data_IF_572064193824
#
_entry.id   IF_572064193824
#
_cell.length_a   1.000
_cell.length_b   1.000
_cell.length_c   1.000
_cell.angle_alpha   90.00
_cell.angle_beta   90.00
_cell.angle_gamma   90.00
#
_symmetry.space_group_name_H-M   'P 1'
#
loop_
_entity.id
_entity.type
_entity.pdbx_description
1 polymer ?
#
# COMPACT_ATOMS: atom_id res chain seq x y z
N UNK A 1 7.96 -2.23 -58.28
CA UNK A 1 9.19 -1.24 -56.97
C UNK A 1 7.75 -0.82 -57.05
N UNK A 2 6.79 -1.33 -55.74
CA UNK A 2 5.81 -0.35 -55.30
C UNK A 2 6.60 -0.04 -53.83
N UNK A 3 6.19 1.15 -53.31
CA UNK A 3 6.42 1.96 -52.47
C UNK A 3 5.48 1.53 -51.62
N UNK A 4 5.59 0.67 -50.07
CA UNK A 4 4.97 1.16 -49.35
C UNK A 4 4.64 1.89 -48.20
N UNK A 5 4.15 3.35 -48.68
CA UNK A 5 4.04 4.29 -47.63
C UNK A 5 2.85 3.50 -46.54
N UNK A 6 3.70 3.43 -45.70
CA UNK A 6 3.03 3.23 -44.05
C UNK A 6 2.44 4.46 -43.59
N UNK A 7 1.11 4.61 -44.08
CA UNK A 7 0.13 5.94 -43.53
C UNK A 7 -0.30 5.59 -42.15
N UNK A 8 0.81 6.65 -41.57
CA UNK A 8 0.38 6.68 -40.05
C UNK A 8 -0.95 6.88 -39.95
N UNK A 9 -1.48 6.36 -38.89
CA UNK A 9 -3.14 6.35 -38.53
C UNK A 9 -2.96 7.58 -37.98
N UNK A 10 -4.04 8.37 -38.14
CA UNK A 10 -4.06 10.09 -37.73
C UNK A 10 -4.60 9.33 -36.13
N UNK A 11 -3.81 10.68 -35.48
CA UNK A 11 -4.44 10.15 -33.91
C UNK A 11 -5.63 10.53 -33.68
N UNK A 12 -6.52 9.82 -33.43
CA UNK A 12 -8.13 10.29 -33.45
C UNK A 12 -8.37 11.15 -32.14
N UNK A 13 -9.11 11.73 -31.61
CA UNK A 13 -9.51 12.55 -30.80
C UNK A 13 -9.65 11.45 -29.50
N UNK A 14 -10.83 10.22 -29.79
CA UNK A 14 -11.28 9.18 -28.99
C UNK A 14 -9.71 8.16 -28.67
N UNK A 15 -8.53 8.13 -29.48
CA UNK A 15 -7.55 7.61 -28.55
C UNK A 15 -6.84 8.62 -27.94
N UNK A 16 -6.30 9.80 -28.18
CA UNK A 16 -6.01 10.89 -27.38
C UNK A 16 -6.46 10.78 -25.87
N UNK A 17 -7.90 10.91 -25.92
CA UNK A 17 -8.59 10.59 -24.77
C UNK A 17 -8.37 9.81 -24.16
N UNK A 18 -8.19 8.21 -24.47
CA UNK A 18 -8.36 6.86 -24.18
C UNK A 18 -6.70 6.76 -23.38
N UNK A 19 -5.89 7.26 -23.81
CA UNK A 19 -4.60 6.86 -23.55
C UNK A 19 -4.18 8.41 -22.51
N UNK A 20 -4.83 9.32 -22.19
CA UNK A 20 -4.78 10.16 -21.66
C UNK A 20 -5.32 9.51 -20.13
N UNK A 21 -6.67 8.69 -20.25
CA UNK A 21 -7.06 8.40 -19.14
C UNK A 21 -6.32 7.38 -18.28
N UNK A 22 -5.56 6.28 -19.09
CA UNK A 22 -4.61 5.13 -18.74
C UNK A 22 -3.38 6.11 -17.93
N UNK A 23 -2.79 6.81 -18.70
CA UNK A 23 -1.53 7.63 -18.10
C UNK A 23 -1.76 8.63 -16.66
N UNK A 24 -3.36 8.86 -16.83
CA UNK A 24 -3.94 9.30 -15.50
C UNK A 24 -3.60 8.40 -14.45
N UNK A 25 -4.44 7.17 -14.66
CA UNK A 25 -4.27 6.06 -14.03
C UNK A 25 -3.35 5.74 -13.51
N UNK A 26 -2.28 5.43 -14.10
CA UNK A 26 -1.15 4.81 -13.87
C UNK A 26 -0.39 5.18 -12.87
N UNK A 27 -0.51 7.32 -13.24
CA UNK A 27 0.20 7.88 -12.59
C UNK A 27 -0.05 8.20 -11.14
N UNK A 28 -1.89 7.90 -10.84
CA UNK A 28 -2.79 8.15 -9.48
C UNK A 28 -2.00 6.61 -8.76
N UNK A 29 -2.12 5.73 -9.35
CA UNK A 29 -1.39 4.48 -8.60
C UNK A 29 -0.16 4.83 -8.09
N UNK A 30 0.87 5.41 -9.07
CA UNK A 30 2.42 5.35 -8.60
C UNK A 30 2.45 6.04 -7.64
N UNK A 31 1.30 7.40 -7.30
CA UNK A 31 1.53 8.32 -6.39
C UNK A 31 1.10 7.76 -4.90
N UNK A 32 0.26 7.03 -5.61
CA UNK A 32 -0.77 6.39 -4.51
C UNK A 32 0.51 5.51 -3.71
N UNK A 33 1.10 4.36 -4.46
CA UNK A 33 2.10 3.89 -3.56
C UNK A 33 3.69 4.24 -3.48
N UNK A 34 3.75 5.34 -3.69
CA UNK A 34 5.03 6.01 -3.74
C UNK A 34 4.69 6.75 -1.91
N UNK A 35 3.42 7.33 -1.85
CA UNK A 35 2.72 7.81 -0.85
C UNK A 35 3.15 7.07 0.62
N UNK A 36 2.11 4.99 0.36
CA UNK A 36 1.85 4.49 1.36
C UNK A 36 3.37 4.15 1.84
N UNK A 37 4.54 3.59 0.65
CA UNK A 37 6.01 3.21 0.62
C UNK A 37 6.53 4.35 1.82
N UNK A 38 6.26 6.04 1.40
CA UNK A 38 6.88 6.53 2.57
C UNK A 38 6.35 6.60 3.75
N UNK A 39 4.78 6.42 3.91
CA UNK A 39 4.42 6.49 5.15
C UNK A 39 5.29 5.38 6.43
N UNK A 40 4.83 3.75 5.43
CA UNK A 40 5.79 3.03 6.15
C UNK A 40 7.17 2.71 6.63
N UNK A 41 8.38 3.44 5.89
CA UNK A 41 9.72 3.32 5.72
C UNK A 41 10.16 4.91 7.01
N UNK A 42 8.81 5.78 7.23
CA UNK A 42 8.93 6.43 8.14
C UNK A 42 8.26 6.11 9.60
N UNK A 43 7.35 5.18 9.72
CA UNK A 43 7.07 4.94 10.20
C UNK A 43 8.36 3.75 11.19
N UNK A 44 9.09 3.22 10.38
CA UNK A 44 9.77 1.96 10.40
C UNK A 44 11.16 2.46 11.09
N UNK A 45 11.28 3.96 10.45
CA UNK A 45 13.15 4.82 10.96
C UNK A 45 12.55 5.01 12.36
N UNK A 46 11.32 5.49 12.42
CA UNK A 46 11.35 6.21 13.50
C UNK A 46 10.60 5.73 14.99
N UNK A 47 10.76 4.21 14.83
CA UNK A 47 10.35 3.19 15.52
C UNK A 47 10.80 3.87 17.09
N UNK A 48 11.62 3.89 17.20
CA UNK A 48 12.42 4.74 18.49
C UNK A 48 11.36 5.32 19.03
N UNK A 49 10.80 6.17 18.55
CA UNK A 49 9.66 7.11 19.29
C UNK A 49 8.52 5.79 19.76
N UNK A 50 8.57 4.60 19.66
CA UNK A 50 7.34 3.77 20.42
C UNK A 50 6.47 4.28 20.29
N UNK A 51 5.92 4.13 18.66
CA UNK A 51 4.23 4.09 18.75
C UNK A 51 3.31 3.05 19.43
N UNK A 52 2.00 3.84 19.64
CA UNK A 52 0.95 2.60 20.27
C UNK A 52 0.86 1.34 19.70
N UNK A 53 0.57 1.87 18.03
CA UNK A 53 0.33 0.94 16.72
C UNK A 53 1.45 1.00 15.56
N UNK A 54 1.80 0.54 14.69
CA UNK A 54 2.47 0.74 13.76
C UNK A 54 1.55 0.08 12.60
N UNK A 55 1.59 0.64 10.81
CA UNK A 55 0.90 -0.37 9.89
C UNK A 55 1.91 -0.66 9.47
N UNK A 56 2.64 -1.89 9.32
CA UNK A 56 3.25 -2.77 8.23
C UNK A 56 2.49 -3.16 7.13
N UNK A 57 3.37 -3.38 5.93
CA UNK A 57 2.68 -4.62 5.22
C UNK A 57 3.71 -5.23 4.32
N UNK A 58 3.33 -6.53 4.25
CA UNK A 58 4.64 -7.61 3.61
C UNK A 58 5.06 -7.19 2.06
N UNK A 59 3.79 -6.36 1.83
CA UNK A 59 3.56 -5.84 0.09
C UNK A 59 4.49 -4.75 -0.44
N UNK A 60 4.38 -3.49 0.36
CA UNK A 60 4.53 -2.19 0.67
C UNK A 60 5.99 -2.09 -0.28
N UNK A 61 7.10 -3.24 0.58
CA UNK A 61 8.54 -2.92 -0.04
C UNK A 61 8.79 -3.22 -1.58
N UNK A 62 8.24 -4.18 -1.70
CA UNK A 62 7.18 -4.72 -3.21
C UNK A 62 7.46 -3.52 -4.42
N UNK A 63 6.47 -2.59 -3.81
CA UNK A 63 6.03 -1.25 -4.80
C UNK A 63 7.28 -0.84 -5.28
N UNK A 64 8.45 -0.79 -4.60
CA UNK A 64 9.81 -0.17 -5.07
C UNK A 64 9.92 -0.59 -6.39
N UNK A 65 9.87 -1.95 -6.85
CA UNK A 65 9.62 -2.41 -7.93
C UNK A 65 8.81 -2.53 -9.07
N UNK A 66 7.56 -2.94 -8.45
CA UNK A 66 6.18 -2.33 -9.33
C UNK A 66 6.34 -1.12 -9.91
N UNK A 67 6.42 -0.20 -8.98
CA UNK A 67 6.05 1.25 -9.58
C UNK A 67 6.98 1.58 -10.59
N UNK A 68 8.01 1.54 -10.48
CA UNK A 68 9.10 1.46 -12.04
C UNK A 68 8.60 0.64 -13.21
N UNK A 69 7.69 -0.47 -13.16
CA UNK A 69 7.33 -1.12 -13.99
C UNK A 69 5.76 -0.98 -14.26
N UNK A 70 5.21 -0.02 -13.78
CA UNK A 70 4.27 0.44 -14.12
C UNK A 70 4.56 2.23 -14.97
N UNK A 71 5.70 2.77 -14.84
CA UNK A 71 5.77 3.98 -15.46
C UNK A 71 6.67 3.58 -17.00
N UNK A 72 7.20 2.53 -17.08
CA UNK A 72 7.45 2.41 -18.06
C UNK A 72 6.48 1.33 -19.13
N UNK A 73 5.09 0.65 -18.63
CA UNK A 73 4.15 0.53 -19.39
C UNK A 73 3.48 1.87 -19.91
N UNK A 74 3.37 3.08 -19.37
CA UNK A 74 3.51 4.50 -19.13
C UNK A 74 3.98 4.92 -20.49
N UNK A 75 5.05 4.52 -20.33
CA UNK A 75 6.23 5.07 -21.92
C UNK A 75 6.04 4.16 -22.92
N UNK A 76 5.97 3.09 -22.60
CA UNK A 76 5.31 2.57 -23.80
C UNK A 76 4.13 2.84 -24.38
N UNK A 77 3.22 3.40 -24.01
CA UNK A 77 2.04 3.77 -24.66
C UNK A 77 2.41 4.99 -25.01
N UNK A 78 2.82 6.30 -24.32
CA UNK A 78 3.66 7.53 -25.03
C UNK A 78 4.24 6.68 -25.99
N UNK A 79 5.28 6.00 -26.44
CA UNK A 79 5.59 5.45 -27.54
C UNK A 79 4.75 5.26 -28.85
N UNK A 80 4.10 4.06 -28.13
CA UNK A 80 2.99 3.55 -29.07
C UNK A 80 2.11 4.69 -29.86
N UNK A 81 1.98 5.89 -29.49
CA UNK A 81 1.02 7.12 -30.02
C UNK A 81 2.12 8.19 -30.66
N UNK A 82 3.38 8.09 -30.13
CA UNK A 82 3.99 9.06 -31.09
C UNK A 82 4.65 8.14 -32.54
N UNK A 83 4.24 6.71 -32.95
CA UNK A 83 4.52 5.97 -33.85
C UNK A 83 6.34 5.48 -33.41
N UNK A 84 6.62 5.49 -32.42
CA UNK A 84 7.96 5.62 -31.55
C UNK A 84 8.58 4.37 -31.40
N UNK A 85 7.57 3.20 -30.92
CA UNK A 85 7.25 1.96 -30.26
C UNK A 85 8.09 1.36 -31.31
N UNK A 86 9.02 0.61 -31.59
CA UNK A 86 10.37 -0.36 -31.83
C UNK A 86 10.09 -2.20 -31.40
N UNK A 87 10.19 -2.82 -32.09
CA UNK A 87 9.93 -4.43 -31.38
C UNK A 87 11.37 -4.38 -30.68
N UNK A 88 12.16 -3.32 -30.81
CA UNK A 88 13.42 -3.89 -29.78
C UNK A 88 12.93 -3.16 -28.81
N UNK A 89 12.74 -1.66 -28.82
CA UNK A 89 12.12 -0.96 -27.05
C UNK A 89 11.52 -2.02 -26.52
N UNK A 90 10.32 -2.94 -27.03
CA UNK A 90 9.33 -3.49 -26.77
C UNK A 90 10.25 -4.69 -26.02
N UNK A 91 11.22 -5.48 -26.45
CA UNK A 91 11.86 -6.22 -26.25
C UNK A 91 12.54 -6.38 -25.46
N UNK A 92 13.21 -5.17 -24.87
CA UNK A 92 13.72 -4.28 -23.85
C UNK A 92 13.28 -4.13 -22.71
N UNK A 93 12.12 -3.51 -23.21
CA UNK A 93 10.69 -3.24 -22.01
C UNK A 93 10.35 -4.18 -21.29
N UNK A 94 10.01 -5.47 -22.25
CA UNK A 94 9.51 -6.51 -21.03
C UNK A 94 10.94 -7.80 -20.76
N UNK A 95 12.01 -7.55 -21.19
CA UNK A 95 13.25 -7.77 -20.40
C UNK A 95 13.51 -6.77 -18.73
N UNK A 96 13.05 -5.52 -18.97
CA UNK A 96 13.24 -5.24 -17.73
C UNK A 96 11.71 -5.25 -16.81
N UNK A 97 10.74 -5.67 -17.63
CA UNK A 97 9.72 -5.83 -16.09
C UNK A 97 9.78 -7.11 -15.88
N UNK A 98 10.13 -8.44 -16.63
CA UNK A 98 10.26 -9.88 -16.38
C UNK A 98 10.98 -9.40 -14.88
N UNK A 99 12.23 -9.00 -15.21
CA UNK A 99 13.37 -8.40 -13.95
C UNK A 99 12.72 -7.86 -12.47
N UNK A 100 12.08 -7.00 -12.70
CA UNK A 100 11.41 -6.21 -12.19
C UNK A 100 10.10 -7.08 -11.23
N UNK A 101 9.33 -7.77 -12.11
CA UNK A 101 8.70 -8.71 -11.59
C UNK A 101 9.19 -9.50 -10.96
N UNK A 102 10.65 -10.08 -11.08
CA UNK A 102 10.94 -11.31 -10.17
C UNK A 102 11.61 -10.46 -8.86
N UNK A 103 12.30 -9.21 -8.94
CA UNK A 103 12.52 -8.19 -7.69
C UNK A 103 11.61 -8.65 -6.74
N UNK A 104 10.22 -7.96 -7.17
CA UNK A 104 9.47 -7.69 -6.88
C UNK A 104 8.81 -9.10 -5.45
N UNK A 105 8.97 -10.28 -6.52
CA UNK A 105 8.50 -11.47 -5.19
C UNK A 105 9.66 -11.89 -5.02
N UNK A 106 11.04 -11.08 -4.92
CA UNK A 106 12.17 -11.78 -4.43
C UNK A 106 11.86 -10.80 -2.84
N UNK A 107 11.99 -9.55 -3.14
CA UNK A 107 11.12 -8.52 -1.93
C UNK A 107 10.45 -8.81 -1.28
N UNK A 108 9.11 -9.24 -1.73
CA UNK A 108 8.29 -9.74 -0.95
C UNK A 108 8.62 -10.81 0.39
N UNK A 109 9.35 -11.56 -0.36
CA UNK A 109 9.68 -13.01 0.42
C UNK A 109 10.85 -12.56 1.51
N UNK A 110 11.74 -11.55 1.00
CA UNK A 110 12.73 -11.60 2.09
C UNK A 110 12.53 -10.53 2.81
N UNK A 111 11.69 -9.36 2.43
CA UNK A 111 11.59 -8.53 3.53
C UNK A 111 10.15 -8.62 4.04
N UNK A 112 9.04 -9.58 3.08
CA UNK A 112 7.89 -9.01 4.16
C UNK A 112 7.95 -10.43 5.15
N UNK A 113 8.56 -11.79 4.39
CA UNK A 113 8.37 -13.22 5.25
C UNK A 113 9.40 -13.43 6.12
N UNK A 114 10.94 -12.83 6.07
CA UNK A 114 11.38 -12.58 6.92
C UNK A 114 12.32 -11.43 8.06
N UNK A 115 12.26 -10.22 7.35
CA UNK A 115 12.40 -8.91 8.04
C UNK A 115 11.59 -8.48 8.88
N UNK A 116 10.22 -8.30 8.09
CA UNK A 116 9.11 -7.38 8.72
C UNK A 116 9.09 -7.56 10.44
N UNK A 117 8.59 -8.77 10.09
CA UNK A 117 8.05 -9.70 11.62
C UNK A 117 9.00 -9.24 12.36
N UNK A 118 9.85 -9.97 12.02
CA UNK A 118 11.46 -10.29 13.30
C UNK A 118 12.17 -8.82 14.00
N UNK A 119 12.06 -7.82 12.86
CA UNK A 119 11.85 -6.10 13.57
C UNK A 119 10.89 -6.06 14.12
N UNK A 120 9.87 -6.21 13.53
CA UNK A 120 8.60 -5.79 14.55
C UNK A 120 8.70 -5.63 16.11
N UNK A 121 8.77 -7.41 16.38
CA UNK A 121 8.96 -8.41 16.96
C UNK A 121 10.16 -7.59 18.20
N UNK A 122 11.44 -7.78 16.88
CA UNK A 122 12.30 -6.99 18.00
C UNK A 122 12.00 -5.79 18.87
N UNK A 123 11.43 -4.83 18.22
CA UNK A 123 11.45 -3.69 18.98
C UNK A 123 9.79 -3.87 19.69
N UNK A 124 9.48 -5.18 20.65
CA UNK A 124 8.02 -5.58 21.42
C UNK A 124 6.65 -4.99 20.41
N UNK A 125 6.47 -5.11 19.28
CA UNK A 125 5.18 -4.80 18.73
C UNK A 125 4.40 -6.65 18.51
N UNK A 126 3.26 -6.59 18.64
CA UNK A 126 2.95 -8.06 17.83
C UNK A 126 1.52 -7.74 16.92
N UNK A 127 1.83 -8.48 15.76
CA UNK A 127 0.89 -8.54 14.69
C UNK A 127 -1.11 -8.52 15.57
N UNK A 128 -1.74 -7.29 15.12
CA UNK A 128 -3.21 -7.24 15.70
C UNK A 128 -4.19 -7.74 14.44
N UNK A 129 -4.21 -9.21 14.32
CA UNK A 129 -5.52 -9.49 13.37
C UNK A 129 -6.92 -8.68 13.36
N UNK A 130 -7.29 -8.49 14.47
CA UNK A 130 -8.79 -8.20 14.92
C UNK A 130 -8.31 -7.02 14.57
N UNK A 131 -7.34 -5.66 14.57
CA UNK A 131 -7.70 -4.50 13.95
C UNK A 131 -7.09 -4.37 12.13
N UNK A 132 -6.41 -5.69 11.88
CA UNK A 132 -5.96 -5.76 10.38
C UNK A 132 -7.35 -5.87 9.55
N UNK A 133 -7.66 -4.98 8.45
CA UNK A 133 -9.08 -5.62 7.65
C UNK A 133 -8.38 -6.59 6.50
N UNK A 134 -9.62 -7.53 6.89
CA UNK A 134 -9.46 -8.67 5.82
C UNK A 134 -9.60 -8.66 4.35
N UNK A 135 -7.96 -8.14 4.38
CA UNK A 135 -7.90 -8.17 2.68
C UNK A 135 -6.34 -8.25 2.29
N UNK A 136 -6.42 -8.89 0.90
CA UNK A 136 -4.84 -9.73 0.69
C UNK A 136 -3.89 -8.60 0.59
N UNK A 137 -3.99 -6.97 0.61
CA UNK A 137 -3.56 -6.19 0.30
C UNK A 137 -3.82 -5.23 1.84
N UNK A 138 -4.32 -5.76 2.28
CA UNK A 138 -4.21 -4.37 4.15
C UNK A 138 -3.08 -4.53 4.27
N UNK A 139 -3.16 -3.06 5.12
CA UNK A 139 -2.00 -2.65 6.00
C UNK A 139 -2.35 -4.02 7.20
N UNK A 140 -1.32 -4.15 7.47
CA UNK A 140 -1.39 -5.14 9.05
C UNK A 140 -1.18 -4.06 10.05
N UNK A 141 -1.90 -4.29 10.89
CA UNK A 141 -2.05 -3.31 12.36
C UNK A 141 -0.92 -4.44 13.30
N UNK A 142 0.09 -3.30 13.59
CA UNK A 142 1.10 -4.15 14.54
C UNK A 142 0.89 -3.28 15.96
N UNK A 143 0.41 -3.96 17.28
CA UNK A 143 0.53 -3.36 18.88
C UNK A 143 1.64 -3.19 19.41
N UNK A 144 1.53 -2.15 20.27
CA UNK A 144 2.97 -2.16 21.40
C UNK A 144 2.31 -2.80 22.85
N UNK A 145 1.14 -2.75 22.81
CA UNK A 145 0.71 -3.72 23.74
C UNK A 145 -0.45 -4.71 23.31
N UNK A 146 -0.54 -6.26 24.06
CA UNK A 146 -1.57 -6.75 23.05
C UNK A 146 -3.00 -6.63 24.12
N UNK A 147 -3.30 -5.51 24.83
CA UNK A 147 -4.19 -4.92 25.62
C UNK A 147 -4.91 -4.18 24.18
N UNK A 148 -4.33 -3.48 23.29
CA UNK A 148 -4.79 -2.78 22.50
C UNK A 148 -5.48 -3.45 21.37
N UNK A 149 -4.98 -4.76 21.13
CA UNK A 149 -5.60 -5.82 20.32
C UNK A 149 -6.56 -6.96 20.68
N UNK A 150 -7.94 -5.93 20.81
CA UNK A 150 -8.77 -6.91 20.93
C UNK A 150 -10.15 -7.18 20.09
N UNK A 151 -10.94 -8.90 20.13
CA UNK A 151 -11.75 -9.24 19.19
C UNK A 151 -12.89 -7.91 18.83
N UNK A 152 -12.95 -7.31 19.51
CA UNK A 152 -14.03 -6.00 19.83
C UNK A 152 -13.48 -5.08 18.64
N UNK A 153 -12.05 -5.29 18.86
CA UNK A 153 -11.95 -4.00 17.66
C UNK A 153 -11.71 -4.18 16.54
N UNK A 154 -12.33 -5.42 15.95
CA UNK A 154 -12.50 -5.91 14.61
C UNK A 154 -13.73 -4.47 13.73
N UNK A 155 -14.64 -4.26 14.28
CA UNK A 155 -15.46 -3.53 13.71
C UNK A 155 -15.44 -2.07 14.29
N UNK A 156 -14.34 -1.72 15.01
CA UNK A 156 -14.10 0.01 15.25
C UNK A 156 -12.70 0.14 15.19
N UNK A 157 -11.95 -0.62 14.33
CA UNK A 157 -10.80 -0.52 14.20
C UNK A 157 -9.91 0.86 13.83
N UNK A 158 -11.13 1.88 13.33
CA UNK A 158 -10.88 3.13 12.78
C UNK A 158 -11.02 3.85 14.15
N UNK A 159 -11.84 3.81 14.66
CA UNK A 159 -12.32 4.82 15.71
C UNK A 159 -11.16 4.47 17.02
N UNK A 160 -10.68 2.62 16.91
CA UNK A 160 -9.68 2.84 18.39
C UNK A 160 -8.45 3.38 17.60
N UNK A 161 -7.83 3.54 16.34
CA UNK A 161 -6.66 4.68 15.71
C UNK A 161 -6.74 5.72 16.30
N UNK A 162 -7.71 5.84 15.75
CA UNK A 162 -8.29 7.41 15.67
C UNK A 162 -7.74 7.92 17.32
N UNK A 163 -8.53 7.02 18.32
CA UNK A 163 -8.02 7.47 19.71
C UNK A 163 -6.79 6.97 20.31
N UNK A 164 -5.82 6.41 19.76
CA UNK A 164 -4.80 5.98 20.02
C UNK A 164 -3.65 6.93 19.38
N UNK A 165 -4.16 8.01 18.59
CA UNK A 165 -3.11 8.76 17.61
C UNK A 165 -3.75 10.10 18.73
N UNK A 166 -4.94 10.30 18.75
CA UNK A 166 -4.87 11.65 19.98
C UNK A 166 -4.38 11.12 21.63
N UNK A 167 -4.60 9.81 21.79
CA UNK A 167 -3.66 9.89 23.23
C UNK A 167 -2.29 9.87 22.74
N UNK A 168 -1.62 9.76 21.84
CA UNK A 168 -0.07 9.49 21.72
C UNK A 168 -0.34 11.19 21.76
N UNK A 169 -0.79 11.80 20.58
CA UNK A 169 -0.62 13.30 20.32
C UNK A 169 -0.59 14.01 21.91
N UNK A 170 -1.60 13.81 22.93
CA UNK A 170 -1.33 14.14 24.02
C UNK A 170 -0.09 13.86 25.04
N UNK A 171 0.69 13.09 24.33
CA UNK A 171 2.02 12.31 25.39
C UNK A 171 1.24 11.52 26.00
N UNK A 172 0.10 11.00 26.34
CA UNK A 172 0.17 9.79 26.96
C UNK A 172 -0.27 8.09 26.19
N UNK A 173 0.21 7.37 27.67
CA UNK A 173 0.50 6.08 26.66
C UNK A 173 -1.13 5.47 26.97
N UNK A 174 -2.00 4.68 27.29
CA UNK A 174 -3.64 3.96 27.87
C UNK A 174 -2.34 2.92 27.99
N UNK A 175 -2.64 2.82 29.37
CA UNK A 175 -2.71 1.31 29.83
C UNK A 175 -3.70 0.31 29.28
N UNK A 176 -3.50 -1.19 29.26
CA UNK A 176 -4.18 -1.92 28.72
C UNK A 176 -5.54 -1.92 29.42
N UNK A 177 -6.29 -2.15 30.52
CA UNK A 177 -7.29 -2.34 30.91
C UNK A 177 -8.22 -0.83 30.61
N UNK A 178 -7.43 0.74 30.43
CA UNK A 178 -8.25 1.66 29.58
C UNK A 178 -8.31 1.38 28.10
N UNK A 179 -7.63 0.78 27.61
CA UNK A 179 -8.00 0.73 25.79
C UNK A 179 -8.92 -0.73 25.86
N UNK A 180 -8.70 -1.48 26.92
CA UNK A 180 -9.87 -2.54 27.21
C UNK A 180 -11.58 -1.79 26.69
N UNK A 181 -11.35 -1.34 27.95
CA UNK A 181 -12.67 -0.53 28.84
C UNK A 181 -12.97 0.50 27.44
N UNK A 182 -12.37 0.98 26.64
CA UNK A 182 -12.28 2.38 25.14
C UNK A 182 -12.56 1.33 24.55
N UNK A 183 -11.92 0.28 23.98
CA UNK A 183 -12.57 -0.68 22.91
C UNK A 183 -13.84 -1.11 23.46
N UNK A 184 -14.67 -1.80 24.35
CA UNK A 184 -15.73 -1.98 24.85
C UNK A 184 -16.84 -0.87 24.41
N UNK A 185 -16.79 0.29 25.15
CA UNK A 185 -17.44 1.20 24.80
C UNK A 185 -17.95 1.58 22.81
N UNK A 186 -16.42 1.48 22.46
CA UNK A 186 -16.74 1.59 20.44
C UNK A 186 -17.90 0.22 20.48
N UNK A 187 -17.19 -0.64 20.52
CA UNK A 187 -18.29 -1.98 20.16
C UNK A 187 -19.58 -1.88 20.20
N UNK A 188 -20.18 -1.35 21.44
CA UNK A 188 -21.07 -1.45 21.78
C UNK A 188 -21.73 0.13 21.40
N UNK A 189 -21.29 1.12 21.09
CA UNK A 189 -21.47 1.94 20.62
C UNK A 189 -22.01 1.63 18.63
N UNK A 190 -21.27 1.12 18.46
CA UNK A 190 -21.04 0.35 16.83
C UNK A 190 -22.48 -0.34 16.84
N UNK A 191 -22.88 -1.17 18.02
CA UNK A 191 -24.06 -1.92 17.87
C UNK A 191 -25.18 -1.43 17.85
N UNK A 192 -25.24 -0.56 18.73
CA UNK A 192 -26.17 0.33 19.47
C UNK A 192 -26.71 1.34 17.78
N UNK A 193 -26.05 1.64 16.87
CA UNK A 193 -26.36 2.30 15.85
C UNK A 193 -26.43 1.22 14.95
N UNK A 194 -25.84 0.01 14.42
CA UNK A 194 -26.50 -0.95 13.56
C UNK A 194 -27.73 -1.43 14.20
N UNK A 195 -28.54 -1.70 15.44
CA UNK A 195 -30.03 -1.33 15.60
C UNK A 195 -30.77 -0.63 15.44
N UNK A 196 -30.39 0.15 15.13
CA UNK A 196 -31.27 1.71 14.81
C UNK A 196 -32.21 1.50 13.41
N UNK A 197 -31.44 0.88 12.88
CA UNK A 197 -31.99 0.25 11.60
C UNK A 197 -32.73 -0.84 10.82
#
# INVERSE_FOLDING_TARGET
MTINSRTAKPLTFSGLVSTGLILLFILTVSIYGSFELFLIIRQLVNIEDRPLYIMGSHNVMALVFGIPGLLLVAVSHILKDLNKLTAERLNLGFKIIGFLLVAMIATRIIYGGFFLDGYLEKYGYSYCGPMTAPKAMAMEVWVSDPGYCLEDSRNVSSEVRDWLDAKRAAGERPTAAEAEQKIKQLAQANQARFNRF
#
